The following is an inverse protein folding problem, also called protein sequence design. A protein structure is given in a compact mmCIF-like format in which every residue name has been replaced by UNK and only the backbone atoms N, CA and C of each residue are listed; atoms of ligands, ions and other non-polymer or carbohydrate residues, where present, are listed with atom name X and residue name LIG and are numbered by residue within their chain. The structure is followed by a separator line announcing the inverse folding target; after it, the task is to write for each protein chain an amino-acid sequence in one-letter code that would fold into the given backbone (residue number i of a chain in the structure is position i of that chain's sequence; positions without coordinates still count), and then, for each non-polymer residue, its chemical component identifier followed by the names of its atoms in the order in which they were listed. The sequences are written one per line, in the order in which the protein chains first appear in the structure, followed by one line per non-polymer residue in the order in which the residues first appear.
data_IF_950716009429
#
_entry.id   IF_950716009429
#
_cell.length_a   1.000
_cell.length_b   1.000
_cell.length_c   1.000
_cell.angle_alpha   90.00
_cell.angle_beta   90.00
_cell.angle_gamma   90.00
#
_symmetry.space_group_name_H-M   'P 1'
#
loop_
_entity.id
_entity.type
_entity.pdbx_description
1 polymer ?
#
# COMPACT_ATOMS: atom_id res chain seq x y z
N UNK A 1 -16.84 12.98 -0.91
CA UNK A 1 -16.34 11.19 -1.36
C UNK A 1 -16.09 10.52 0.02
N UNK A 2 -15.77 9.21 -0.57
CA UNK A 2 -15.27 8.45 0.49
C UNK A 2 -13.64 8.33 -0.45
N UNK A 3 -12.78 8.56 0.33
CA UNK A 3 -10.91 8.51 -0.34
C UNK A 3 -11.16 6.82 -0.68
N UNK A 4 -9.87 6.55 -1.71
CA UNK A 4 -9.87 5.46 -1.90
C UNK A 4 -8.66 4.97 -1.43
N UNK A 5 -8.03 4.07 -1.60
CA UNK A 5 -6.88 3.39 -0.55
C UNK A 5 -5.86 3.69 -1.05
N UNK A 6 -5.83 4.58 -2.51
CA UNK A 6 -4.58 4.80 -3.01
C UNK A 6 -4.39 6.45 -2.64
N UNK A 7 -5.35 7.31 -2.54
CA UNK A 7 -5.58 8.67 -1.74
C UNK A 7 -5.02 8.31 -0.16
N UNK A 8 -5.84 7.42 0.23
CA UNK A 8 -5.27 6.94 1.74
C UNK A 8 -3.65 6.74 2.21
N UNK A 9 -3.43 5.70 1.11
CA UNK A 9 -1.77 6.29 0.94
C UNK A 9 -0.88 7.04 1.03
N UNK A 10 -1.15 7.98 0.09
CA UNK A 10 -0.61 9.40 -0.11
C UNK A 10 -0.78 10.11 0.62
N UNK A 11 -1.53 10.34 1.41
CA UNK A 11 -1.76 10.68 2.84
C UNK A 11 -1.27 10.81 3.72
N UNK A 12 -0.63 9.63 4.47
CA UNK A 12 0.07 9.16 5.74
C UNK A 12 1.04 10.32 5.81
N UNK A 13 0.82 10.62 6.76
CA UNK A 13 2.12 12.22 7.30
C UNK A 13 2.71 11.20 8.76
N UNK A 14 2.16 10.44 9.61
CA UNK A 14 2.59 10.07 10.61
C UNK A 14 2.30 8.49 11.14
N UNK A 15 2.71 8.14 12.57
CA UNK A 15 1.93 7.03 12.67
C UNK A 15 0.82 6.81 12.42
N UNK A 16 -0.20 7.56 13.26
CA UNK A 16 -1.46 7.69 13.30
C UNK A 16 -2.16 7.48 12.29
N UNK A 17 -1.94 8.17 11.14
CA UNK A 17 -2.66 8.24 9.87
C UNK A 17 -1.78 6.78 9.73
N UNK A 18 -0.46 6.45 9.33
CA UNK A 18 -0.38 5.09 8.88
C UNK A 18 -1.40 3.93 9.52
N UNK A 19 -1.74 3.84 11.05
CA UNK A 19 -2.54 2.79 11.38
C UNK A 19 -4.09 2.91 11.07
N UNK A 20 -4.50 4.01 10.62
CA UNK A 20 -5.71 3.91 9.81
C UNK A 20 -5.91 4.06 8.76
N UNK A 21 -4.12 3.98 7.80
CA UNK A 21 -4.50 3.48 6.40
C UNK A 21 -4.43 1.72 6.57
N UNK A 22 -3.51 1.04 7.81
CA UNK A 22 -3.54 -0.43 7.92
C UNK A 22 -5.29 -0.85 8.23
N UNK A 23 -5.91 0.05 8.51
CA UNK A 23 -7.18 -0.75 9.19
C UNK A 23 -8.00 -0.44 8.34
N UNK A 24 -8.35 0.79 7.22
CA UNK A 24 -8.81 0.70 5.93
C UNK A 24 -8.48 -0.39 4.89
N UNK A 25 -7.21 -0.10 4.99
CA UNK A 25 -6.35 -1.75 3.86
C UNK A 25 -6.86 -3.36 4.48
N UNK A 26 -7.42 -3.26 5.85
CA UNK A 26 -7.99 -4.44 6.43
C UNK A 26 -9.60 -4.61 6.20
N UNK A 27 -9.50 -3.44 6.07
CA UNK A 27 -11.44 -3.33 5.61
C UNK A 27 -11.43 -4.03 4.14
N UNK A 28 -10.94 -3.55 3.53
CA UNK A 28 -10.80 -3.42 2.03
C UNK A 28 -10.61 -4.81 1.62
N UNK A 29 -9.83 -5.49 2.09
CA UNK A 29 -9.60 -7.05 1.71
C UNK A 29 -10.69 -7.94 2.45
N UNK A 30 -11.77 -7.49 3.46
CA UNK A 30 -12.63 -8.38 3.33
C UNK A 30 -13.50 -8.29 2.79
N UNK A 31 -14.01 -6.39 2.38
CA UNK A 31 -14.88 -5.62 1.59
C UNK A 31 -15.12 -6.51 0.23
N UNK A 32 -13.89 -6.40 -0.71
CA UNK A 32 -13.35 -6.37 -1.90
C UNK A 32 -12.30 -7.48 -2.17
N UNK A 33 -12.53 -8.45 -1.51
CA UNK A 33 -11.22 -9.86 -1.86
C UNK A 33 -10.87 -9.71 -3.41
N UNK A 34 -11.84 -9.60 -4.24
CA UNK A 34 -12.20 -10.07 -5.44
C UNK A 34 -11.10 -8.85 -6.50
N UNK A 35 -10.91 -7.89 -5.67
CA UNK A 35 -10.37 -6.99 -6.54
C UNK A 35 -8.81 -6.68 -6.38
N UNK A 36 -8.75 -7.88 -5.30
CA UNK A 36 -7.01 -7.86 -4.77
C UNK A 36 -6.13 -8.78 -6.35
N UNK A 37 -4.67 -8.74 -5.99
CA UNK A 37 -3.96 -9.71 -7.21
C UNK A 37 -3.54 -10.84 -6.26
N UNK A 38 -3.11 -10.37 -5.12
CA UNK A 38 -3.06 -11.71 -4.13
C UNK A 38 -4.19 -11.95 -2.79
N UNK A 39 -4.60 -13.60 -3.20
CA UNK A 39 -5.61 -13.48 -2.27
C UNK A 39 -5.02 -14.45 -0.77
N UNK A 40 -3.51 -14.12 -0.56
CA UNK A 40 -2.84 -14.98 0.24
C UNK A 40 -2.26 -13.87 1.17
N UNK A 41 -1.99 -14.68 2.24
CA UNK A 41 -1.01 -12.98 2.99
C UNK A 41 0.38 -13.44 2.76
N UNK A 42 1.10 -14.58 2.12
CA UNK A 42 2.05 -14.81 1.82
C UNK A 42 2.34 -13.87 0.67
N UNK A 43 1.45 -13.97 -0.61
CA UNK A 43 1.44 -13.32 -1.80
C UNK A 43 1.04 -12.24 -2.08
N UNK A 44 0.84 -11.67 -0.86
CA UNK A 44 0.29 -10.06 -0.34
C UNK A 44 1.58 -9.47 -0.12
N UNK A 45 2.63 -10.30 1.27
CA UNK A 45 3.68 -9.73 1.40
C UNK A 45 5.05 -9.45 0.55
N UNK A 46 4.94 -10.76 -0.43
CA UNK A 46 6.02 -10.67 -1.37
C UNK A 46 5.64 -9.79 -2.24
N UNK A 47 4.81 -9.81 -2.95
CA UNK A 47 4.27 -8.38 -3.51
C UNK A 47 4.55 -7.17 -3.52
N UNK A 48 4.49 -7.01 -2.11
CA UNK A 48 5.08 -5.66 -1.48
C UNK A 48 6.21 -5.36 -1.63
N UNK A 49 7.12 -6.40 -1.02
CA UNK A 49 8.10 -6.49 -0.73
C UNK A 49 9.01 -6.33 -2.35
N UNK A 50 8.64 -6.82 -3.26
CA UNK A 50 9.35 -7.11 -4.64
C UNK A 50 9.03 -5.51 -5.35
N UNK A 51 7.83 -4.93 -5.01
CA UNK A 51 7.82 -3.71 -5.87
C UNK A 51 8.64 -2.79 -5.06
N UNK A 52 8.47 -2.65 -3.16
CA UNK A 52 9.33 -1.69 -2.13
C UNK A 52 10.74 -2.16 -2.61
N UNK A 53 11.41 -3.28 -3.54
CA UNK A 53 12.65 -3.47 -3.60
C UNK A 53 13.19 -2.98 -5.03
N UNK A 54 11.98 -2.84 -6.03
CA UNK A 54 12.31 -2.28 -7.60
C UNK A 54 11.97 -0.76 -7.39
N UNK A 55 11.36 0.00 -6.42
CA UNK A 55 11.15 1.58 -6.33
C UNK A 55 11.86 1.74 -5.11
N UNK A 56 13.00 1.12 -4.94
CA UNK A 56 13.88 1.26 -3.90
C UNK A 56 14.29 3.39 -4.26
N UNK A 57 14.76 3.17 -5.37
CA UNK A 57 15.22 4.60 -5.55
C UNK A 57 14.36 5.33 -6.73
N UNK A 58 12.97 5.51 -6.55
CA UNK A 58 11.95 5.84 -7.54
C UNK A 58 11.25 4.98 -8.85
N UNK A 59 10.79 5.39 -9.45
CA UNK A 59 10.11 4.66 -10.86
C UNK A 59 10.06 5.64 -11.82
N UNK A 60 10.41 5.88 -12.99
CA UNK A 60 9.46 6.98 -14.16
C UNK A 60 8.20 7.29 -13.59
N UNK A 61 7.37 6.68 -13.07
CA UNK A 61 5.81 7.52 -12.48
C UNK A 61 5.31 7.48 -11.34
N UNK A 62 6.78 7.28 -10.50
CA UNK A 62 7.15 7.24 -8.99
C UNK A 62 8.10 7.65 -8.45
N UNK A 63 7.63 8.96 -7.52
CA UNK A 63 8.87 9.47 -6.82
C UNK A 63 8.73 8.79 -5.30
N UNK A 64 9.92 8.41 -4.42
CA UNK A 64 9.67 7.87 -3.47
C UNK A 64 9.91 8.66 -2.17
N UNK A 65 9.01 8.67 -1.48
CA UNK A 65 8.77 10.10 -0.51
C UNK A 65 9.66 9.39 1.04
N UNK A 66 10.45 10.91 1.48
CA UNK A 66 11.33 11.03 2.38
C UNK A 66 10.09 10.96 3.58
N UNK A 67 9.00 10.63 3.56
CA UNK A 67 8.35 10.02 5.02
C UNK A 67 8.84 8.13 4.68
N UNK A 68 9.01 8.07 6.06
CA UNK A 68 8.87 6.61 6.04
C UNK A 68 7.68 5.96 6.35
N UNK A 69 6.69 6.71 6.62
CA UNK A 69 5.44 6.22 7.05
C UNK A 69 4.63 6.23 5.79
N UNK A 70 4.55 7.09 5.07
CA UNK A 70 3.97 6.84 3.45
C UNK A 70 4.54 6.57 3.06
N UNK A 71 5.86 5.64 2.78
CA UNK A 71 6.63 4.77 2.40
C UNK A 71 6.42 3.73 2.83
N UNK A 72 5.99 3.14 3.67
CA UNK A 72 5.24 1.72 3.89
C UNK A 72 3.92 1.73 4.16
N UNK A 73 3.43 2.72 4.20
CA UNK A 73 1.49 2.75 3.47
C UNK A 73 1.47 2.18 1.82
N UNK A 74 2.77 3.05 1.01
CA UNK A 74 2.96 2.91 -0.63
C UNK A 74 3.27 1.38 -0.57
N UNK A 75 3.94 0.79 0.03
CA UNK A 75 4.64 -0.50 0.38
C UNK A 75 3.04 -1.53 0.39
N UNK A 76 2.53 -1.35 1.17
CA UNK A 76 2.04 -2.05 1.62
C UNK A 76 0.54 -2.21 0.47
N UNK A 77 0.52 -0.85 0.23
CA UNK A 77 -0.60 -0.53 -1.21
C UNK A 77 -0.56 -1.34 -1.93
N UNK A 78 0.60 -1.71 -2.63
CA UNK A 78 1.68 -2.68 -4.06
C UNK A 78 1.13 -4.17 -3.49
N UNK A 79 1.11 -4.45 -2.50
CA UNK A 79 0.78 -5.93 -2.00
C UNK A 79 -0.54 -6.04 -2.26
N UNK A 80 -1.63 -5.06 -2.67
CA UNK A 80 -3.07 -5.12 -2.92
C UNK A 80 -3.21 -5.54 -4.58
N UNK A 81 -2.08 -5.11 -5.09
CA UNK A 81 -2.35 -4.78 -6.92
C UNK A 81 -0.96 -4.77 -7.78
N UNK A 82 -0.02 -5.20 -6.84
CA UNK A 82 1.48 -5.79 -7.63
C UNK A 82 1.15 -7.19 -8.06
N UNK A 83 1.27 -7.74 -9.27
CA UNK A 83 1.84 -9.04 -9.47
C UNK A 83 2.25 -10.16 -9.03
#
# INVERSE_FOLDING_TARGET
MKKTLFELANEVEDEVTFMAFLQQLSKDRKDHADEWQNDSIASFLEAAAEWGQESVDGLLHYEKPDNPWKRCAQIMYMGKIYE
#
